data_IF_912645958244
#
_entry.id   IF_912645958244
#
_cell.length_a   1.000
_cell.length_b   1.000
_cell.length_c   1.000
_cell.angle_alpha   90.00
_cell.angle_beta   90.00
_cell.angle_gamma   90.00
#
_symmetry.space_group_name_H-M   'P 1'
#
loop_
_entity.id
_entity.type
_entity.pdbx_description
1 polymer ?
#
# COMPACT_ATOMS: atom_id res chain seq x y z
N UNK A 1 -6.71 3.06 5.41
CA UNK A 1 -7.24 3.59 3.54
C UNK A 1 -8.21 4.85 3.80
N UNK A 2 -9.26 4.82 4.72
CA UNK A 2 -10.24 6.06 5.44
C UNK A 2 -9.39 7.03 5.45
N UNK A 3 -8.51 7.25 6.22
CA UNK A 3 -7.74 8.46 6.72
C UNK A 3 -6.90 9.52 5.39
N UNK A 4 -6.27 8.64 4.13
CA UNK A 4 -5.70 9.00 3.21
C UNK A 4 -6.77 9.62 2.74
N UNK A 5 -8.07 8.65 2.11
CA UNK A 5 -9.15 8.76 1.21
C UNK A 5 -9.69 10.22 1.65
N UNK A 6 -10.10 10.90 2.88
CA UNK A 6 -10.32 12.00 3.68
C UNK A 6 -9.52 13.06 2.98
N UNK A 7 -7.99 12.92 3.04
CA UNK A 7 -6.79 13.80 3.05
C UNK A 7 -6.97 14.21 1.20
N UNK A 8 -7.13 12.72 0.57
CA UNK A 8 -7.23 13.27 -0.99
C UNK A 8 -8.81 14.17 -1.51
N UNK A 9 -9.69 13.83 -1.06
CA UNK A 9 -10.26 14.31 -0.97
C UNK A 9 -10.48 16.10 -0.30
N UNK A 10 -10.18 16.16 0.86
CA UNK A 10 -10.42 17.40 1.27
C UNK A 10 -8.96 18.12 0.29
N UNK A 11 -7.78 17.83 -0.44
CA UNK A 11 -7.02 18.51 -0.75
C UNK A 11 -6.92 18.72 -2.36
N UNK A 12 -7.89 18.14 -2.90
CA UNK A 12 -9.01 18.14 -4.15
C UNK A 12 -9.94 19.34 -3.70
N UNK A 13 -10.38 19.37 -3.10
CA UNK A 13 -11.48 20.35 -2.64
C UNK A 13 -10.75 21.75 -2.66
N UNK A 14 -9.93 22.01 -2.04
CA UNK A 14 -8.73 23.44 -1.67
C UNK A 14 -8.02 23.46 -2.57
N UNK A 15 -7.62 22.85 -3.62
CA UNK A 15 -7.35 22.70 -4.92
C UNK A 15 -8.05 23.43 -5.84
N UNK A 16 -9.54 22.92 -5.87
CA UNK A 16 -10.81 23.17 -6.90
C UNK A 16 -10.95 24.87 -6.11
N UNK A 17 -10.96 24.86 -4.96
CA UNK A 17 -11.43 26.52 -4.71
C UNK A 17 -10.34 27.77 -5.20
N UNK A 18 -9.20 26.87 -4.69
CA UNK A 18 -8.33 27.71 -4.74
C UNK A 18 -7.73 28.23 -6.54
N UNK A 19 -8.20 27.42 -7.06
CA UNK A 19 -8.12 27.78 -8.51
C UNK A 19 -9.06 28.66 -9.28
N UNK A 20 -10.33 28.26 -8.46
CA UNK A 20 -11.62 29.43 -8.93
C UNK A 20 -11.45 30.49 -8.11
N UNK A 21 -10.78 31.04 -7.13
CA UNK A 21 -10.01 32.67 -6.18
C UNK A 21 -8.94 33.19 -7.56
N UNK A 22 -8.04 32.11 -7.36
CA UNK A 22 -7.06 32.79 -8.81
C UNK A 22 -8.11 33.36 -10.40
N UNK A 23 -9.19 32.53 -10.69
CA UNK A 23 -9.36 32.78 -11.85
C UNK A 23 -10.41 34.06 -11.84
N UNK A 24 -10.98 34.53 -10.51
CA UNK A 24 -11.77 35.32 -10.19
C UNK A 24 -11.12 36.42 -10.13
N UNK A 25 -9.43 36.54 -9.33
CA UNK A 25 -8.53 37.93 -9.24
C UNK A 25 -8.25 38.02 -10.69
N UNK A 26 -8.17 37.12 -11.77
CA UNK A 26 -7.84 37.43 -12.90
C UNK A 26 -8.36 39.02 -13.57
N UNK A 27 -9.53 39.12 -13.19
CA UNK A 27 -10.32 40.48 -13.48
C UNK A 27 -9.90 41.70 -12.86
N UNK A 28 -9.00 41.81 -11.83
CA UNK A 28 -8.46 43.40 -11.19
C UNK A 28 -7.02 43.42 -11.17
N UNK A 29 -6.78 43.20 -12.10
CA UNK A 29 -4.78 43.81 -12.01
C UNK A 29 -4.78 45.02 -11.50
N UNK A 30 -4.35 44.98 -10.05
CA UNK A 30 -4.21 46.61 -9.69
C UNK A 30 -2.55 45.71 -8.96
N UNK A 31 -1.75 46.18 -9.28
CA UNK A 31 -0.24 46.24 -9.17
C UNK A 31 0.20 47.00 -7.50
N UNK A 32 -0.39 46.12 -6.49
CA UNK A 32 -0.58 46.33 -5.18
C UNK A 32 -0.43 45.34 -4.17
N UNK A 33 0.92 44.64 -4.21
CA UNK A 33 1.63 44.21 -2.69
C UNK A 33 0.79 43.64 -1.69
N UNK A 34 1.36 42.36 -1.09
CA UNK A 34 1.05 41.48 -0.45
C UNK A 34 -0.41 40.50 -0.05
N UNK A 35 -1.32 40.59 -1.32
CA UNK A 35 -2.43 39.96 -1.24
C UNK A 35 -2.04 38.61 -2.27
N UNK A 36 -0.96 38.55 -2.50
CA UNK A 36 -0.80 38.12 -4.31
C UNK A 36 0.19 36.44 -3.30
N UNK A 37 0.68 37.25 -2.49
CA UNK A 37 1.63 36.17 -1.20
C UNK A 37 0.99 35.08 -1.09
N UNK A 38 -0.24 35.37 -0.55
CA UNK A 38 -1.41 34.41 0.32
C UNK A 38 -1.99 33.33 -0.24
N UNK A 39 -1.83 33.98 -2.28
CA UNK A 39 -2.61 32.60 -2.68
C UNK A 39 -1.52 31.80 -3.27
N UNK A 40 -0.19 32.42 -3.51
CA UNK A 40 0.97 31.63 -3.63
C UNK A 40 1.38 30.49 -2.04
N UNK A 41 0.95 30.97 -1.29
CA UNK A 41 1.14 29.95 0.29
C UNK A 41 0.05 28.59 0.60
N UNK A 42 -1.08 29.26 -0.11
CA UNK A 42 -2.21 27.90 -0.18
C UNK A 42 -1.62 27.30 -1.14
N UNK A 43 -1.32 27.60 -2.29
CA UNK A 43 -1.40 26.86 -3.42
C UNK A 43 -0.06 25.65 -3.28
N UNK A 44 1.12 26.19 -2.75
CA UNK A 44 1.96 25.59 -2.15
C UNK A 44 1.70 24.84 -1.09
N UNK A 45 1.04 25.12 -0.25
CA UNK A 45 0.49 24.15 1.26
C UNK A 45 -0.35 23.02 0.55
N UNK A 46 -1.09 22.81 -0.31
CA UNK A 46 -1.69 22.17 -1.34
C UNK A 46 -0.87 20.70 -2.39
N UNK A 47 0.69 21.64 -2.59
CA UNK A 47 1.50 21.36 -3.41
C UNK A 47 2.29 20.20 -2.23
N UNK A 48 2.52 20.54 -1.37
CA UNK A 48 3.44 19.81 -0.26
C UNK A 48 2.43 18.86 -0.05
N UNK A 49 1.52 18.92 0.36
CA UNK A 49 0.30 18.24 1.20
C UNK A 49 0.00 17.11 -0.01
N UNK A 50 0.19 17.45 -1.30
CA UNK A 50 -0.27 16.20 -2.32
C UNK A 50 1.18 15.27 -2.31
N UNK A 51 2.27 16.03 -2.42
CA UNK A 51 3.55 14.57 -2.11
C UNK A 51 3.83 14.23 -1.30
N UNK A 52 3.16 14.53 0.55
CA UNK A 52 2.97 13.91 1.81
C UNK A 52 2.26 12.85 1.26
N UNK A 53 0.66 12.44 0.53
CA UNK A 53 0.06 11.96 0.23
C UNK A 53 0.73 10.63 -0.74
N UNK A 54 1.34 10.87 -1.99
CA UNK A 54 1.98 10.34 -3.03
C UNK A 54 2.95 9.91 -2.13
N UNK A 55 3.93 10.15 -1.40
CA UNK A 55 5.35 9.51 -0.62
C UNK A 55 4.14 8.35 -0.07
N UNK A 56 3.13 8.60 1.24
CA UNK A 56 2.68 7.97 1.93
C UNK A 56 2.24 6.53 0.56
N UNK A 57 1.33 7.02 -0.32
CA UNK A 57 0.72 5.73 -0.82
C UNK A 57 1.88 4.77 -2.04
N UNK A 58 2.96 5.54 -2.65
CA UNK A 58 3.67 5.52 -3.93
C UNK A 58 5.09 5.28 -3.65
N UNK A 59 5.63 5.57 -2.11
CA UNK A 59 6.56 5.87 -1.79
C UNK A 59 7.72 6.91 -2.65
N UNK A 60 8.45 7.79 -1.97
CA UNK A 60 9.76 8.54 -2.21
C UNK A 60 10.11 8.70 -3.73
N UNK A 61 10.68 7.70 -4.07
CA UNK A 61 10.85 7.49 -5.70
C UNK A 61 10.05 7.11 -6.31
N UNK A 62 8.76 6.99 -6.04
CA UNK A 62 7.44 6.81 -7.54
C UNK A 62 7.46 7.65 -8.48
N UNK A 63 7.46 6.88 -9.74
CA UNK A 63 7.32 8.02 -10.89
C UNK A 63 6.24 9.02 -10.78
N UNK A 64 5.19 8.46 -10.10
CA UNK A 64 4.08 9.97 -9.51
C UNK A 64 4.87 11.15 -9.16
N UNK A 65 6.04 11.05 -8.29
CA UNK A 65 6.71 12.22 -7.79
C UNK A 65 6.95 12.82 -8.46
N UNK A 66 8.37 12.02 -9.62
CA UNK A 66 9.03 12.26 -10.39
C UNK A 66 8.26 13.47 -11.39
N UNK A 67 7.06 12.95 -11.97
CA UNK A 67 6.42 13.65 -12.76
C UNK A 67 6.08 14.63 -12.27
N UNK A 68 5.31 14.61 -10.85
CA UNK A 68 5.07 16.67 -10.21
C UNK A 68 6.25 16.99 -10.29
N UNK A 69 7.65 16.61 -9.49
CA UNK A 69 8.57 17.38 -9.55
C UNK A 69 9.01 17.99 -11.15
N UNK A 70 8.73 17.17 -12.20
CA UNK A 70 8.78 17.88 -13.51
C UNK A 70 7.98 19.17 -13.59
N UNK A 71 6.83 18.20 -13.96
CA UNK A 71 5.70 19.87 -14.03
C UNK A 71 6.03 21.03 -13.15
N UNK A 72 6.33 20.96 -11.86
CA UNK A 72 6.42 22.06 -11.26
C UNK A 72 8.09 22.77 -11.94
N UNK A 73 8.90 21.67 -12.38
CA UNK A 73 10.27 22.32 -12.40
C UNK A 73 9.75 23.17 -13.81
N UNK A 74 8.86 22.58 -15.06
CA UNK A 74 8.65 23.28 -15.90
C UNK A 74 7.76 24.50 -16.21
N UNK A 75 6.62 24.54 -15.00
CA UNK A 75 6.45 25.71 -14.72
C UNK A 75 7.30 26.91 -14.30
N UNK A 76 7.79 26.95 -13.06
CA UNK A 76 8.52 27.47 -13.02
C UNK A 76 9.64 28.25 -14.04
N UNK A 77 10.41 26.82 -14.46
CA UNK A 77 10.76 27.70 -15.96
C UNK A 77 10.43 28.90 -17.34
N UNK A 78 9.19 29.21 -16.68
CA UNK A 78 8.51 29.51 -18.38
C UNK A 78 8.79 31.28 -17.81
N UNK A 79 9.69 31.86 -18.69
CA UNK A 79 9.37 33.07 -18.63
C UNK A 79 8.33 34.11 -18.51
N UNK A 80 8.22 35.21 -18.18
CA UNK A 80 7.54 36.79 -17.58
C UNK A 80 6.11 36.14 -17.71
N UNK A 81 5.94 35.09 -16.78
CA UNK A 81 4.58 34.54 -15.87
C UNK A 81 4.66 35.19 -14.71
N UNK A 82 3.01 35.20 -14.42
CA UNK A 82 2.92 35.68 -13.36
C UNK A 82 2.74 34.74 -12.10
N UNK A 83 3.07 34.98 -11.18
CA UNK A 83 2.91 33.98 -9.70
C UNK A 83 1.50 33.15 -10.30
N UNK A 84 0.18 33.99 -9.87
CA UNK A 84 -1.29 33.32 -10.10
C UNK A 84 -1.26 32.25 -11.58
N UNK A 85 -0.54 32.84 -12.73
CA UNK A 85 -0.71 31.81 -13.70
C UNK A 85 0.21 31.09 -13.66
N UNK A 86 1.17 30.41 -12.76
CA UNK A 86 2.04 29.57 -12.55
C UNK A 86 1.08 28.91 -11.77
N UNK A 87 1.02 28.99 -10.18
CA UNK A 87 -0.34 28.53 -9.65
C UNK A 87 -1.32 28.34 -9.96
N UNK A 88 -1.86 28.29 -11.40
CA UNK A 88 -3.01 27.85 -11.61
C UNK A 88 -2.79 26.90 -12.49
N UNK A 89 -1.77 26.76 -13.48
CA UNK A 89 -0.98 25.69 -14.32
C UNK A 89 -1.12 24.63 -12.97
N UNK A 90 -0.19 24.87 -11.95
CA UNK A 90 0.25 23.68 -10.77
C UNK A 90 -0.78 22.70 -10.37
N UNK A 91 -1.88 23.73 -10.15
CA UNK A 91 -3.32 23.69 -9.32
C UNK A 91 -3.86 22.75 -10.27
N UNK A 92 -4.01 23.46 -11.37
CA UNK A 92 -4.98 21.99 -12.46
C UNK A 92 -4.07 20.80 -12.63
N UNK A 93 -2.41 21.04 -12.36
CA UNK A 93 -1.98 19.32 -12.55
C UNK A 93 -2.32 17.90 -11.34
N UNK A 94 -2.12 19.29 -9.75
CA UNK A 94 -2.01 18.79 -8.98
C UNK A 94 -4.04 18.14 -8.73
N UNK A 95 -5.13 18.93 -9.14
CA UNK A 95 -6.22 18.27 -9.16
C UNK A 95 -6.61 17.30 -10.52
N UNK A 96 -5.97 17.17 -11.57
CA UNK A 96 -6.06 15.69 -12.42
C UNK A 96 -5.16 14.62 -11.44
N UNK A 97 -4.20 14.84 -10.79
CA UNK A 97 -3.89 13.46 -10.29
C UNK A 97 -4.39 13.38 -8.88
N UNK A 98 -4.82 14.15 -8.16
CA UNK A 98 -5.63 13.74 -6.91
C UNK A 98 -7.30 13.30 -7.37
N UNK A 99 -7.79 13.85 -8.76
CA UNK A 99 -8.77 12.56 -9.30
C UNK A 99 -8.81 11.83 -9.47
N UNK A 100 -7.62 11.43 -10.30
CA UNK A 100 -7.05 9.94 -9.87
C UNK A 100 -6.81 9.01 -9.31
N UNK A 101 -5.94 10.08 -8.21
CA UNK A 101 -6.15 9.18 -6.94
C UNK A 101 -6.70 8.96 -6.00
N UNK A 102 -8.14 9.45 -6.50
CA UNK A 102 -9.04 9.52 -5.70
C UNK A 102 -10.05 8.15 -6.25
N UNK A 103 -10.13 8.06 -7.73
CA UNK A 103 -10.87 6.39 -8.48
C UNK A 103 -10.22 6.18 -8.34
N UNK A 104 -8.66 5.69 -7.93
CA UNK A 104 -7.96 4.54 -7.63
C UNK A 104 -8.46 4.08 -5.98
N UNK A 105 -8.80 4.97 -5.14
CA UNK A 105 -9.15 4.70 -3.97
C UNK A 105 -10.12 4.30 -3.95
N UNK A 106 -11.29 4.70 -4.44
CA UNK A 106 -12.66 4.48 -4.96
C UNK A 106 -12.92 3.15 -5.16
N UNK A 107 -11.92 2.31 -6.21
CA UNK A 107 -12.33 1.50 -6.80
C UNK A 107 -11.46 -0.09 -6.45
N UNK A 108 -10.25 0.44 -5.41
CA UNK A 108 -9.30 0.04 -4.90
C UNK A 108 -8.67 -0.91 -5.43
N UNK A 109 -8.17 0.07 -6.31
CA UNK A 109 -6.82 -0.25 -7.43
C UNK A 109 -5.68 -0.27 -6.36
N UNK A 110 -5.30 0.39 -5.62
CA UNK A 110 -4.31 0.06 -4.42
C UNK A 110 -4.26 -0.95 -3.69
N UNK A 111 -5.51 -1.78 -3.71
CA UNK A 111 -5.64 -2.90 -2.57
C UNK A 111 -5.17 -3.70 -3.40
N UNK A 112 -5.35 -3.74 -4.77
CA UNK A 112 -5.27 -4.86 -5.96
C UNK A 112 -3.59 -4.96 -6.00
N UNK A 113 -3.27 -4.15 -6.29
CA UNK A 113 -1.91 -3.93 -6.55
C UNK A 113 -0.75 -4.29 -5.44
N UNK A 114 -1.41 -4.07 -3.86
CA UNK A 114 -0.52 -4.78 -3.07
C UNK A 114 -0.79 -5.81 -2.67
N UNK A 115 -1.74 -6.54 -2.85
CA UNK A 115 -2.42 -7.97 -3.21
C UNK A 115 -1.49 -8.76 -4.48
N UNK A 116 -1.10 -8.04 -5.46
CA UNK A 116 -0.10 -8.94 -6.06
C UNK A 116 1.10 -8.52 -6.32
N UNK A 117 2.16 -7.50 -5.62
CA UNK A 117 2.92 -7.75 -4.65
C UNK A 117 3.33 -9.20 -4.19
N UNK A 118 2.49 -8.87 -2.64
CA UNK A 118 2.21 -9.71 -1.73
C UNK A 118 2.16 -11.14 -2.17
N UNK A 119 1.34 -11.22 -3.52
CA UNK A 119 1.40 -13.00 -4.19
C UNK A 119 2.38 -12.61 -4.81
N UNK A 120 3.66 -11.96 -5.72
CA UNK A 120 4.50 -12.62 -6.21
C UNK A 120 5.93 -12.55 -4.85
N UNK A 121 6.22 -11.91 -3.77
CA UNK A 121 7.06 -12.13 -2.37
C UNK A 121 6.45 -13.76 -1.96
N UNK A 122 4.95 -14.15 -2.06
CA UNK A 122 4.88 -15.48 -1.59
C UNK A 122 5.32 -16.60 -2.66
N UNK A 123 4.84 -16.35 -3.72
CA UNK A 123 5.46 -16.84 -4.58
C UNK A 123 6.86 -17.53 -4.99
N UNK A 124 7.70 -16.48 -4.72
CA UNK A 124 8.91 -17.12 -4.52
C UNK A 124 9.32 -17.05 -3.07
N UNK A 125 9.10 -17.10 -1.84
CA UNK A 125 9.25 -17.76 -0.75
C UNK A 125 8.54 -19.39 -0.89
N UNK A 126 7.75 -19.86 -1.44
CA UNK A 126 6.93 -21.26 -2.01
C UNK A 126 8.05 -21.61 -2.78
N UNK A 127 8.20 -20.73 -4.11
CA UNK A 127 9.51 -21.53 -4.67
C UNK A 127 10.82 -21.97 -4.33
N UNK A 128 11.22 -21.19 -3.34
CA UNK A 128 12.60 -21.41 -2.78
C UNK A 128 12.45 -22.49 -1.85
N UNK A 129 11.14 -22.53 -0.94
CA UNK A 129 10.88 -23.63 -0.23
C UNK A 129 10.78 -25.14 -0.90
N UNK A 130 10.55 -24.83 -2.13
CA UNK A 130 10.57 -26.36 -2.85
C UNK A 130 11.53 -26.40 -3.42
N UNK A 131 12.74 -26.05 -3.54
CA UNK A 131 13.77 -26.37 -4.34
C UNK A 131 14.70 -26.36 -3.16
N UNK A 132 14.29 -25.88 -1.90
CA UNK A 132 15.37 -26.42 -0.91
C UNK A 132 14.33 -28.00 -0.22
N UNK A 133 13.23 -28.25 -0.44
CA UNK A 133 12.67 -29.76 -0.52
C UNK A 133 13.41 -30.62 -1.05
N UNK A 134 13.16 -30.11 -2.66
CA UNK A 134 13.80 -30.85 -3.38
C UNK A 134 15.33 -31.65 -3.00
N UNK A 135 16.18 -30.91 -3.14
CA UNK A 135 17.13 -30.76 -2.44
C UNK A 135 17.63 -31.50 -1.24
N UNK A 136 16.79 -31.49 -0.21
CA UNK A 136 17.09 -32.51 0.91
C UNK A 136 17.56 -31.35 2.21
N UNK A 137 17.19 -30.05 2.27
CA UNK A 137 17.49 -29.07 3.29
C UNK A 137 16.13 -29.07 4.00
N UNK A 138 15.60 -29.79 4.86
CA UNK A 138 14.68 -29.60 5.79
C UNK A 138 14.48 -28.33 6.56
N UNK A 139 15.67 -27.57 6.65
CA UNK A 139 15.96 -26.75 8.02
C UNK A 139 15.30 -25.71 6.98
N UNK A 140 16.10 -24.55 5.68
CA UNK A 140 15.59 -23.74 5.13
C UNK A 140 14.32 -24.10 4.54
N UNK A 141 14.13 -25.16 3.50
CA UNK A 141 12.51 -25.08 3.43
C UNK A 141 11.53 -24.78 4.77
N UNK A 142 11.58 -25.71 5.75
CA UNK A 142 10.30 -25.31 6.66
C UNK A 142 10.67 -23.95 7.40
N UNK A 143 11.61 -23.23 7.66
CA UNK A 143 11.75 -21.93 7.89
C UNK A 143 10.66 -20.99 6.75
N UNK A 144 11.22 -21.00 5.60
CA UNK A 144 10.58 -20.20 4.32
C UNK A 144 9.13 -20.57 4.42
N UNK A 145 9.02 -21.49 4.29
CA UNK A 145 7.21 -21.96 4.43
C UNK A 145 6.57 -21.27 5.21
N UNK A 146 6.96 -21.73 6.74
CA UNK A 146 6.42 -21.42 8.22
C UNK A 146 6.58 -19.37 7.50
N UNK A 147 7.32 -18.70 7.30
CA UNK A 147 7.27 -17.54 7.49
C UNK A 147 6.57 -17.47 6.33
N UNK A 148 6.12 -17.51 4.98
CA UNK A 148 5.28 -17.44 3.91
C UNK A 148 4.00 -17.70 4.58
N UNK A 149 3.49 -18.36 5.40
CA UNK A 149 1.92 -18.99 6.03
C UNK A 149 1.85 -18.10 6.93
N UNK A 150 2.73 -17.71 7.61
CA UNK A 150 2.38 -16.41 8.75
C UNK A 150 2.35 -15.06 8.33
N UNK A 151 3.16 -14.91 7.28
CA UNK A 151 3.33 -13.53 6.77
C UNK A 151 1.29 -13.24 5.57
N UNK A 152 1.57 -14.73 4.63
CA UNK A 152 0.21 -14.61 4.02
C UNK A 152 -1.11 -14.32 5.21
N UNK A 153 -1.08 -14.84 6.67
CA UNK A 153 -2.13 -14.61 7.27
C UNK A 153 -2.17 -13.09 7.57
N UNK A 154 -1.15 -12.63 8.28
CA UNK A 154 -0.90 -11.30 8.79
C UNK A 154 -1.18 -10.43 7.51
N UNK A 155 -1.00 -10.44 6.29
CA UNK A 155 -1.22 -9.39 4.91
C UNK A 155 -2.71 -9.71 4.93
N UNK A 156 -3.64 -11.12 4.64
CA UNK A 156 -4.47 -11.40 4.77
C UNK A 156 -5.57 -10.65 5.44
N UNK A 157 -5.45 -10.44 6.90
CA UNK A 157 -5.96 -9.77 7.97
C UNK A 157 -6.00 -8.33 8.50
N UNK A 158 -4.49 -7.81 8.00
CA UNK A 158 -4.37 -6.47 7.63
C UNK A 158 -5.21 -5.85 6.44
N UNK A 159 -5.47 -6.47 4.73
CA UNK A 159 -6.39 -6.23 3.85
C UNK A 159 -7.56 -6.29 3.94
N UNK A 160 -8.19 -6.87 4.93
CA UNK A 160 -9.04 -7.00 5.96
C UNK A 160 -9.60 -5.75 6.98
N UNK A 161 -8.71 -4.93 7.16
CA UNK A 161 -9.06 -4.27 8.10
C UNK A 161 -8.62 -4.96 9.47
N UNK A 162 -7.98 -5.89 9.85
CA UNK A 162 -7.66 -6.23 11.39
C UNK A 162 -6.06 -5.78 11.45
N UNK A 163 -6.39 -4.97 12.61
CA UNK A 163 -5.01 -4.86 13.26
C UNK A 163 -4.43 -6.06 14.03
N UNK A 164 -3.23 -6.97 13.15
CA UNK A 164 -2.69 -7.74 13.77
C UNK A 164 -1.32 -7.61 14.34
N UNK A 165 -1.36 -6.30 14.22
CA UNK A 165 0.02 -6.08 15.20
C UNK A 165 0.13 -6.72 16.39
N UNK A 166 1.52 -7.72 16.54
CA UNK A 166 2.28 -8.10 17.74
C UNK A 166 1.31 -9.34 18.43
N UNK A 167 0.32 -9.35 17.15
CA UNK A 167 -0.70 -11.16 17.68
C UNK A 167 0.15 -12.18 17.46
N UNK A 168 -0.20 -12.88 18.21
CA UNK A 168 0.70 -14.45 17.56
C UNK A 168 -0.52 -15.00 16.39
N UNK A 169 0.39 -16.07 15.77
CA UNK A 169 -0.75 -16.43 14.50
C UNK A 169 -1.90 -17.23 14.96
N UNK A 170 -1.97 -17.80 16.09
CA UNK A 170 -3.54 -18.34 16.76
C UNK A 170 -4.42 -17.50 16.87
N UNK A 171 -4.11 -16.08 17.32
CA UNK A 171 -4.59 -14.96 17.39
C UNK A 171 -5.07 -14.45 16.39
N UNK A 172 -4.29 -14.45 15.07
CA UNK A 172 -4.09 -13.89 14.05
C UNK A 172 -5.47 -14.76 13.18
N UNK A 173 -5.41 -16.42 13.23
CA UNK A 173 -6.38 -17.40 12.92
C UNK A 173 -7.74 -16.94 13.59
N UNK A 174 -8.07 -17.02 14.94
CA UNK A 174 -9.15 -16.51 15.26
C UNK A 174 -9.78 -15.24 15.20
N UNK A 175 -8.67 -14.34 14.65
CA UNK A 175 -9.52 -13.26 14.30
C UNK A 175 -10.14 -12.86 12.66
N UNK A 176 -9.48 -13.53 11.62
CA UNK A 176 -9.78 -14.10 10.47
C UNK A 176 -11.06 -14.96 10.54
N UNK A 177 -10.96 -15.52 11.43
CA UNK A 177 -12.27 -16.79 11.15
C UNK A 177 -13.35 -15.89 12.48
N UNK A 178 -13.49 -15.13 13.42
CA UNK A 178 -14.34 -14.32 13.83
C UNK A 178 -15.26 -13.32 12.79
N UNK A 179 -14.47 -13.33 11.89
CA UNK A 179 -15.06 -12.33 10.66
C UNK A 179 -15.39 -12.73 9.27
N UNK A 180 -14.81 -14.25 9.30
CA UNK A 180 -15.60 -14.69 8.80
C UNK A 180 -14.67 -15.23 7.41
N UNK A 181 -13.47 -14.32 7.42
CA UNK A 181 -12.27 -14.38 6.15
C UNK A 181 -11.90 -15.57 5.51
N UNK A 182 -12.17 -16.30 6.55
CA UNK A 182 -11.71 -17.83 6.92
C UNK A 182 -12.94 -18.83 7.42
N UNK A 183 -13.30 -20.24 6.58
CA UNK A 183 -13.96 -20.84 7.16
C UNK A 183 -13.44 -21.56 8.48
N UNK A 184 -14.29 -22.02 8.99
CA UNK A 184 -13.91 -23.05 10.28
C UNK A 184 -13.28 -23.85 10.10
N UNK A 185 -13.68 -24.81 9.00
CA UNK A 185 -12.91 -26.11 8.19
C UNK A 185 -11.41 -25.41 7.93
N UNK A 186 -10.79 -24.49 7.78
CA UNK A 186 -9.71 -24.14 7.10
C UNK A 186 -8.72 -23.83 8.50
N UNK A 187 -9.73 -23.14 9.56
CA UNK A 187 -9.00 -22.63 10.77
C UNK A 187 -8.46 -23.66 11.73
N UNK A 188 -9.32 -24.75 11.49
CA UNK A 188 -8.97 -26.01 11.64
C UNK A 188 -7.94 -26.73 11.37
N UNK A 189 -7.61 -26.85 10.30
CA UNK A 189 -6.10 -26.84 9.78
C UNK A 189 -5.00 -25.93 9.07
N UNK A 190 -5.45 -24.94 9.90
CA UNK A 190 -4.21 -24.23 10.81
C UNK A 190 -3.82 -24.41 12.06
N UNK A 191 -4.14 -24.78 12.72
CA UNK A 191 -3.58 -25.54 13.93
C UNK A 191 -2.61 -26.63 14.04
N UNK A 192 -2.56 -27.81 13.54
CA UNK A 192 -1.49 -28.19 13.24
C UNK A 192 0.19 -27.25 12.76
N UNK A 193 -0.54 -26.42 11.96
CA UNK A 193 0.89 -25.63 11.25
C UNK A 193 1.43 -24.72 12.09
N UNK A 194 0.30 -24.19 12.95
CA UNK A 194 0.76 -23.49 14.09
C UNK A 194 1.85 -23.94 14.69
N UNK A 195 1.12 -25.19 15.35
CA UNK A 195 2.43 -25.80 16.22
C UNK A 195 3.89 -26.17 15.13
N UNK A 196 3.38 -26.66 13.98
CA UNK A 196 4.82 -26.94 13.13
C UNK A 196 5.47 -26.03 13.11
N UNK A 197 5.18 -24.33 12.80
CA UNK A 197 5.89 -23.33 13.05
C UNK A 197 6.77 -23.03 13.84
N UNK A 198 5.81 -23.37 15.00
CA UNK A 198 6.54 -23.27 16.60
C UNK A 198 7.84 -24.07 17.27
N UNK A 199 7.65 -25.18 16.10
CA UNK A 199 8.63 -25.79 16.30
C UNK A 199 10.00 -25.41 15.61
N UNK A 200 9.74 -25.10 14.33
CA UNK A 200 10.48 -24.98 13.37
C UNK A 200 11.38 -23.77 14.01
N UNK A 201 10.88 -22.79 14.64
CA UNK A 201 11.59 -21.19 14.64
C UNK A 201 12.04 -21.30 16.36
N UNK A 202 11.85 -22.34 17.04
CA UNK A 202 12.76 -23.11 18.00
C UNK A 202 13.94 -23.68 17.78
N UNK A 203 13.80 -24.23 16.58
CA UNK A 203 15.03 -24.85 16.31
C UNK A 203 14.70 -26.27 16.54
N UNK A 204 13.49 -27.20 16.67
CA UNK A 204 13.27 -28.47 17.23
C UNK A 204 13.37 -29.17 16.04
N UNK A 205 14.52 -29.50 15.33
CA UNK A 205 14.44 -30.07 13.67
C UNK A 205 14.42 -31.63 13.81
N UNK A 206 14.12 -32.28 15.28
CA UNK A 206 13.54 -33.60 15.18
C UNK A 206 12.69 -33.73 15.34
N UNK A 207 11.65 -32.88 15.50
CA UNK A 207 10.13 -33.07 15.99
C UNK A 207 9.50 -33.17 15.14
N UNK A 208 9.91 -33.18 13.71
CA UNK A 208 8.76 -32.95 12.64
C UNK A 208 9.77 -33.69 11.13
N UNK A 209 8.82 -34.12 10.43
CA UNK A 209 9.44 -35.21 9.02
C UNK A 209 8.99 -34.19 8.00
N UNK A 210 9.85 -35.01 6.89
CA UNK A 210 9.71 -34.12 5.17
C UNK A 210 7.99 -34.50 4.65
N UNK A 211 7.68 -35.46 4.91
CA UNK A 211 5.98 -35.50 4.79
C UNK A 211 5.48 -34.25 5.80
N UNK A 212 5.37 -34.22 6.67
CA UNK A 212 5.18 -32.97 7.20
C UNK A 212 4.93 -31.44 6.74
N UNK A 213 6.57 -31.10 5.94
CA UNK A 213 6.94 -30.20 5.39
C UNK A 213 5.91 -30.15 3.64
N UNK A 214 6.08 -31.30 3.28
CA UNK A 214 5.66 -31.54 2.03
C UNK A 214 4.22 -31.32 2.39
N UNK A 215 3.23 -31.17 3.20
CA UNK A 215 1.77 -31.14 3.31
C UNK A 215 1.49 -29.56 4.00
N UNK A 216 2.88 -28.91 4.41
CA UNK A 216 2.95 -27.53 4.61
C UNK A 216 2.81 -26.73 3.53
N UNK A 217 3.70 -27.07 2.72
CA UNK A 217 4.09 -26.64 1.16
C UNK A 217 2.66 -26.20 0.24
N UNK A 218 1.99 -28.37 0.14
CA UNK A 218 0.85 -28.20 -0.56
C UNK A 218 -0.28 -26.81 -0.23
N UNK A 219 -0.75 -26.76 1.06
CA UNK A 219 -1.49 -26.46 2.08
C UNK A 219 -1.19 -24.77 1.55
N UNK A 220 0.19 -24.24 1.70
CA UNK A 220 0.28 -22.61 1.91
C UNK A 220 0.33 -22.50 0.12
N UNK A 221 0.68 -23.11 -0.66
CA UNK A 221 0.33 -22.43 -1.90
C UNK A 221 -1.19 -22.53 -2.79
N UNK A 222 -2.16 -23.54 -2.08
CA UNK A 222 -3.20 -23.22 -2.40
C UNK A 222 -3.96 -22.09 -1.62
N UNK A 223 -3.67 -21.83 -0.24
CA UNK A 223 -4.10 -20.79 0.65
C UNK A 223 -3.84 -19.33 0.14
N UNK A 224 -2.19 -19.32 -0.22
CA UNK A 224 -2.11 -17.90 -0.80
C UNK A 224 -2.87 -18.03 -2.48
N UNK A 225 -3.20 -19.20 -3.36
CA UNK A 225 -3.73 -18.70 -4.28
C UNK A 225 -5.08 -18.75 -4.29
N UNK A 226 -5.79 -18.78 -2.99
CA UNK A 226 -7.02 -19.02 -3.08
C UNK A 226 -7.43 -17.41 -2.22
N UNK A 227 -6.56 -16.79 -1.69
CA UNK A 227 -6.86 -15.52 -0.39
C UNK A 227 -6.46 -14.54 -1.47
N UNK A 228 -5.20 -14.46 -2.65
CA UNK A 228 -4.87 -13.42 -3.27
C UNK A 228 -5.01 -13.74 -4.77
N UNK A 229 -6.39 -13.77 -5.26
CA UNK A 229 -6.87 -13.80 -6.65
C UNK A 229 -6.84 -12.10 -7.09
#
# INVERSE_FOLDING_TARGET
MESIKKRVVHLQENAKAQFEKLKKNDSSFNIGAFSDLNFHDESMEIYYGTISVLENIYGKNSSHIKELLLINNKILSIKYKSIEARDAQLLTSIIGILSNLKYEIENDLLVSIEKSISKEIFTDFISFSKEQYSSGDLKICSVLICAALEDSLKKIADINGLNVTKKSMAEIINALKSKGIIQKNIASLLEPYTRLRNKVFHADWESFDKSEIGSLIAFTEEFVKDHFK
#
